data_IF_596769454865
#
_entry.id   IF_596769454865
#
_cell.length_a   1.000
_cell.length_b   1.000
_cell.length_c   1.000
_cell.angle_alpha   90.00
_cell.angle_beta   90.00
_cell.angle_gamma   90.00
#
_symmetry.space_group_name_H-M   'P 1'
#
loop_
_entity.id
_entity.type
_entity.pdbx_description
1 polymer ?
#
# COMPACT_ATOMS: atom_id res chain seq x y z
N UNK A 1 -12.63 2.07 6.54
CA UNK A 1 -13.34 3.24 6.33
C UNK A 1 -13.65 3.51 4.75
N UNK A 2 -14.96 3.67 4.54
CA UNK A 2 -15.33 3.86 3.48
C UNK A 2 -14.83 5.24 2.60
N UNK A 3 -14.32 6.22 2.95
CA UNK A 3 -14.34 7.53 2.28
C UNK A 3 -12.65 7.72 1.96
N UNK A 4 -12.39 6.86 1.98
CA UNK A 4 -10.84 6.78 1.61
C UNK A 4 -9.68 7.32 2.52
N UNK A 5 -10.23 7.89 3.26
CA UNK A 5 -9.38 8.95 4.43
C UNK A 5 -8.57 8.46 5.75
N UNK A 6 -7.32 8.59 5.50
CA UNK A 6 -6.40 8.18 7.00
C UNK A 6 -7.63 9.51 8.21
N UNK A 7 -7.61 8.30 9.38
CA UNK A 7 -8.48 8.46 10.56
C UNK A 7 -7.94 7.67 11.32
N UNK A 8 -8.56 7.75 12.72
CA UNK A 8 -8.27 7.19 13.41
C UNK A 8 -6.65 7.20 14.67
N UNK A 9 -5.99 8.29 14.83
CA UNK A 9 -4.67 8.69 14.56
C UNK A 9 -4.70 8.30 15.80
N UNK A 10 -4.15 7.08 16.52
CA UNK A 10 -3.44 6.03 17.89
C UNK A 10 -1.49 6.18 17.47
N UNK A 11 -1.10 4.90 17.99
CA UNK A 11 0.12 4.92 17.71
C UNK A 11 0.67 4.77 16.35
N UNK A 12 0.75 6.41 15.73
CA UNK A 12 1.28 6.34 14.37
C UNK A 12 2.71 7.24 14.45
N UNK A 13 3.40 7.01 13.70
CA UNK A 13 4.43 8.24 13.57
C UNK A 13 4.81 7.87 12.32
N UNK A 14 5.67 8.77 11.91
CA UNK A 14 6.79 8.93 10.14
C UNK A 14 8.00 8.18 11.10
N UNK A 15 8.74 7.85 9.44
CA UNK A 15 9.92 7.31 9.54
C UNK A 15 10.88 8.19 9.61
N UNK A 16 11.92 8.18 11.35
CA UNK A 16 12.95 9.40 11.30
C UNK A 16 14.12 8.77 10.41
N UNK A 17 14.69 7.38 10.59
CA UNK A 17 15.67 6.41 10.11
C UNK A 17 15.13 5.21 9.31
N UNK A 18 15.22 4.98 7.52
CA UNK A 18 14.62 4.39 7.09
C UNK A 18 14.80 3.09 7.52
N UNK A 19 14.07 2.14 7.66
CA UNK A 19 13.80 1.25 7.95
C UNK A 19 12.03 0.39 7.16
N UNK A 20 12.03 -0.71 6.40
CA UNK A 20 11.01 -0.63 5.48
C UNK A 20 10.23 -1.50 6.80
N UNK A 21 10.86 -2.45 7.57
CA UNK A 21 9.84 -3.13 8.40
C UNK A 21 9.58 -2.50 9.78
N UNK A 22 9.73 -1.13 9.65
CA UNK A 22 9.23 0.09 11.12
C UNK A 22 7.55 -0.04 11.15
N UNK A 23 7.46 -0.31 12.54
CA UNK A 23 6.13 0.09 12.67
C UNK A 23 6.03 0.49 14.41
N UNK A 24 5.45 1.91 14.52
CA UNK A 24 5.58 2.24 15.85
C UNK A 24 4.95 1.31 17.20
N UNK A 25 3.86 0.41 16.56
CA UNK A 25 3.16 -0.14 17.79
C UNK A 25 3.82 -1.77 17.85
N UNK A 26 4.47 -1.68 19.27
CA UNK A 26 4.76 -2.85 19.52
C UNK A 26 4.39 -4.39 18.91
N UNK A 27 2.39 -4.47 18.75
CA UNK A 27 2.26 -5.54 18.19
C UNK A 27 1.63 -5.30 16.89
N UNK A 28 2.07 -4.47 15.77
CA UNK A 28 2.21 -4.15 14.84
C UNK A 28 2.57 -5.65 13.49
N UNK A 29 3.43 -6.26 14.49
CA UNK A 29 4.38 -6.94 13.92
C UNK A 29 4.33 -6.61 12.38
N UNK A 30 4.87 -7.79 11.31
CA UNK A 30 5.22 -7.21 10.04
C UNK A 30 3.85 -7.32 9.46
N UNK A 31 2.77 -7.19 9.87
CA UNK A 31 1.52 -6.77 9.18
C UNK A 31 1.26 -5.74 8.53
N UNK A 32 1.74 -5.30 9.80
CA UNK A 32 1.16 -3.20 9.27
C UNK A 32 3.00 -2.54 9.36
N UNK A 33 3.88 -2.98 9.18
CA UNK A 33 4.86 -2.42 8.86
C UNK A 33 4.99 -1.16 8.03
N UNK A 34 5.61 -0.11 7.43
CA UNK A 34 5.58 0.62 6.66
C UNK A 34 5.72 0.14 5.28
N UNK A 35 6.36 -0.63 5.16
CA UNK A 35 6.25 -1.38 3.22
C UNK A 35 5.03 -2.40 2.96
N UNK A 36 4.55 -3.35 4.40
CA UNK A 36 3.12 -3.89 3.98
C UNK A 36 2.47 -3.51 4.25
N UNK A 37 2.57 -2.24 4.52
CA UNK A 37 0.78 -1.27 4.41
C UNK A 37 -0.03 -1.47 3.09
N UNK A 38 0.67 -1.63 1.67
CA UNK A 38 -0.23 -1.71 1.07
C UNK A 38 -0.62 -3.04 0.89
N UNK A 39 -0.24 -4.81 1.24
CA UNK A 39 -0.76 -5.98 1.52
C UNK A 39 -1.90 -5.48 2.94
N UNK A 40 -1.45 -4.86 3.88
CA UNK A 40 -2.38 -4.73 5.10
C UNK A 40 -4.06 -3.95 4.38
N UNK A 41 -4.01 -3.05 3.13
CA UNK A 41 -5.05 -2.31 2.73
C UNK A 41 -5.76 -3.19 1.88
N UNK A 42 -4.91 -4.35 1.13
CA UNK A 42 -5.43 -4.94 0.29
C UNK A 42 -6.37 -6.32 0.75
N UNK A 43 -5.89 -6.81 2.08
CA UNK A 43 -6.47 -7.46 3.04
C UNK A 43 -7.91 -6.65 3.43
N UNK A 44 -7.70 -5.61 3.62
CA UNK A 44 -8.61 -5.04 4.60
C UNK A 44 -9.93 -4.57 3.25
N UNK A 45 -8.92 -4.57 2.03
CA UNK A 45 -10.28 -4.31 0.82
C UNK A 45 -11.14 -5.74 0.39
N UNK A 46 -10.36 -6.58 0.26
CA UNK A 46 -10.99 -8.03 0.27
C UNK A 46 -12.08 -8.04 1.04
N UNK A 47 -11.88 -8.06 2.88
CA UNK A 47 -12.74 -8.26 3.95
C UNK A 47 -13.94 -7.37 3.73
N UNK A 48 -13.90 -6.43 2.87
CA UNK A 48 -15.14 -5.34 3.30
C UNK A 48 -15.34 -6.15 1.74
N UNK A 49 -14.95 -6.02 0.55
CA UNK A 49 -15.65 -6.63 -0.55
C UNK A 49 -17.01 -7.85 -0.51
N UNK A 50 -15.80 -9.00 0.65
CA UNK A 50 -16.64 -10.39 1.24
C UNK A 50 -18.01 -9.76 1.95
N UNK A 51 -17.70 -8.71 2.54
CA UNK A 51 -19.03 -8.42 3.76
C UNK A 51 -20.09 -7.80 2.63
N UNK A 52 -20.10 -7.95 1.32
CA UNK A 52 -20.85 -6.85 0.13
C UNK A 52 -21.37 -8.15 -0.52
N UNK A 53 -21.07 -9.56 -0.54
CA UNK A 53 -21.13 -10.45 -1.16
C UNK A 53 -22.96 -10.77 -1.18
N UNK A 54 -23.07 -10.70 0.31
CA UNK A 54 -24.55 -11.57 0.34
C UNK A 54 -25.91 -10.70 0.02
N UNK A 55 -25.41 -9.46 -0.35
CA UNK A 55 -26.19 -8.15 -1.24
C UNK A 55 -26.34 -8.37 -2.22
N UNK A 56 -25.21 -9.05 -3.18
CA UNK A 56 -25.02 -9.36 -4.81
C UNK A 56 -25.62 -10.50 -5.34
N UNK A 57 -26.58 -10.10 -6.23
CA UNK A 57 -26.59 -11.46 -7.13
C UNK A 57 -25.06 -11.91 -8.48
N UNK A 58 -25.39 -13.22 -8.53
CA UNK A 58 -24.60 -13.30 -9.53
C UNK A 58 -23.19 -12.57 -10.45
N UNK A 59 -24.29 -11.49 -11.42
CA UNK A 59 -23.67 -10.74 -11.80
C UNK A 59 -22.37 -9.87 -10.55
N UNK A 60 -23.40 -8.96 -10.11
CA UNK A 60 -22.69 -8.56 -8.87
C UNK A 60 -21.61 -9.19 -8.30
N UNK A 61 -22.09 -10.53 -7.84
CA UNK A 61 -20.35 -10.81 -7.31
C UNK A 61 -19.38 -11.17 -7.90
N UNK A 62 -19.65 -11.18 -9.82
CA UNK A 62 -18.66 -11.54 -10.40
C UNK A 62 -17.50 -9.86 -10.77
N UNK A 63 -18.36 -8.64 -10.95
CA UNK A 63 -17.79 -7.12 -11.13
C UNK A 63 -16.87 -6.79 -10.00
N UNK A 64 -17.75 -7.49 -8.48
CA UNK A 64 -17.10 -7.47 -7.28
C UNK A 64 -15.45 -8.03 -7.29
N UNK A 65 -15.54 -9.41 -7.73
CA UNK A 65 -14.33 -9.98 -7.65
C UNK A 65 -12.99 -9.88 -8.79
N UNK A 66 -13.95 -8.79 -9.77
CA UNK A 66 -13.22 -7.86 -10.52
C UNK A 66 -11.92 -6.93 -9.95
N UNK A 67 -13.15 -6.03 -9.33
CA UNK A 67 -12.78 -5.06 -8.99
C UNK A 67 -11.50 -5.01 -7.81
N UNK A 68 -11.73 -6.72 -6.91
CA UNK A 68 -10.93 -6.41 -5.92
C UNK A 68 -9.87 -7.47 -6.27
N UNK A 69 -9.63 -8.14 -7.51
CA UNK A 69 -8.03 -8.57 -8.39
C UNK A 69 -7.81 -7.32 -9.00
N UNK A 70 -8.25 -6.61 -9.01
CA UNK A 70 -7.36 -5.36 -9.68
C UNK A 70 -7.01 -4.54 -8.83
N UNK A 71 -7.15 -4.49 -7.28
CA UNK A 71 -6.18 -4.07 -6.20
C UNK A 71 -4.57 -3.72 -6.02
N UNK A 72 -4.12 -5.23 -6.81
CA UNK A 72 -2.82 -5.04 -6.53
C UNK A 72 -1.88 -4.61 -7.40
N UNK A 73 -2.57 -4.16 -8.93
CA UNK A 73 -2.18 -3.09 -10.13
C UNK A 73 -1.90 -1.57 -9.51
N UNK A 74 -3.58 -1.81 -8.89
CA UNK A 74 -4.00 0.19 -8.74
C UNK A 74 -2.91 0.45 -7.40
N UNK A 75 -2.67 -0.34 -6.75
CA UNK A 75 -1.68 -0.14 -5.36
C UNK A 75 -0.14 0.09 -6.24
N UNK A 76 0.38 -0.85 -6.35
CA UNK A 76 1.19 -0.65 -7.55
C UNK A 76 1.57 0.33 -8.24
N UNK A 77 0.68 1.18 -9.43
CA UNK A 77 0.95 2.27 -9.67
C UNK A 77 0.35 3.68 -9.01
N UNK A 78 -0.11 3.75 -7.88
CA UNK A 78 -0.21 4.63 -7.24
C UNK A 78 1.45 4.91 -6.18
N UNK A 79 2.24 3.31 -5.87
CA UNK A 79 3.37 3.74 -5.04
C UNK A 79 4.45 4.35 -6.36
N UNK A 80 4.63 3.77 -7.47
CA UNK A 80 5.29 3.87 -8.47
C UNK A 80 5.51 5.47 -8.78
N UNK A 81 4.22 5.68 -8.99
CA UNK A 81 3.69 7.29 -9.26
C UNK A 81 4.50 8.33 -7.89
N UNK A 82 4.12 7.83 -6.90
CA UNK A 82 4.31 8.24 -5.68
C UNK A 82 6.45 8.22 -5.69
N UNK A 83 6.82 8.04 -5.98
CA UNK A 83 8.30 7.09 -5.72
C UNK A 83 8.90 7.91 -6.90
N UNK A 84 7.91 7.82 -8.13
CA UNK A 84 8.62 8.84 -9.17
C UNK A 84 8.53 10.11 -9.11
N UNK A 85 7.72 10.87 -8.36
CA UNK A 85 7.51 11.97 -8.01
C UNK A 85 8.34 12.39 -7.19
N UNK A 86 8.39 11.81 -5.80
CA UNK A 86 9.79 12.07 -4.88
C UNK A 86 11.05 12.08 -5.14
N UNK A 87 11.44 11.24 -6.71
CA UNK A 87 12.88 11.73 -7.39
C UNK A 87 12.81 12.47 -8.05
N UNK A 88 11.69 13.43 -8.09
CA UNK A 88 11.43 14.47 -9.29
C UNK A 88 11.65 14.19 -10.70
N UNK A 89 11.10 13.15 -10.72
CA UNK A 89 10.76 12.33 -12.10
C UNK A 89 9.39 12.92 -12.68
N UNK A 90 8.89 12.54 -13.65
CA UNK A 90 7.34 12.85 -14.60
C UNK A 90 6.52 12.03 -14.21
N UNK A 91 6.93 10.98 -13.56
CA UNK A 91 6.05 9.63 -14.25
C UNK A 91 6.60 7.81 -13.56
N UNK A 92 5.89 7.22 -13.42
CA UNK A 92 6.79 5.70 -13.88
C UNK A 92 7.31 5.33 -14.70
N UNK A 93 8.16 4.66 -14.83
CA UNK A 93 9.86 4.32 -15.90
C UNK A 93 10.65 3.26 -15.45
N UNK A 94 11.34 2.93 -16.06
CA UNK A 94 12.18 1.81 -16.03
C UNK A 94 13.43 2.57 -14.92
N UNK A 95 13.37 3.48 -15.87
CA UNK A 95 14.78 4.47 -15.06
C UNK A 95 14.12 5.02 -13.73
N UNK A 96 12.47 5.29 -14.12
CA UNK A 96 12.78 5.83 -12.28
C UNK A 96 12.75 4.36 -11.26
N UNK A 97 12.04 2.80 -11.57
CA UNK A 97 12.17 2.35 -11.19
C UNK A 97 13.37 1.95 -10.27
N UNK A 98 14.60 2.00 -11.36
CA UNK A 98 15.82 1.43 -11.49
C UNK A 98 16.48 2.51 -10.15
N UNK A 99 16.20 3.48 -10.45
CA UNK A 99 17.18 4.76 -9.40
C UNK A 99 15.95 4.85 -7.86
N UNK A 100 14.94 4.26 -7.98
CA UNK A 100 13.80 3.72 -6.53
C UNK A 100 14.78 2.53 -6.35
N UNK A 101 15.01 1.37 -6.60
CA UNK A 101 15.79 0.30 -5.90
C UNK A 101 17.11 0.71 -5.40
N UNK A 102 17.87 1.17 -6.12
CA UNK A 102 18.79 1.98 -5.96
C UNK A 102 19.22 2.54 -4.70
N UNK A 103 18.42 3.63 -4.81
CA UNK A 103 17.76 4.22 -3.74
C UNK A 103 17.88 3.60 -1.90
N UNK A 104 16.92 3.01 -1.92
CA UNK A 104 16.30 2.13 -1.56
C UNK A 104 17.16 1.10 -0.54
N UNK A 105 17.97 0.74 -1.38
CA UNK A 105 18.79 -0.08 -0.65
C UNK A 105 20.22 1.08 -0.24
N UNK A 106 20.26 1.97 -0.33
CA UNK A 106 21.47 2.69 -0.09
C UNK A 106 20.61 3.25 1.60
N UNK A 107 19.80 3.78 1.32
CA UNK A 107 18.92 4.35 2.58
C UNK A 107 19.28 2.66 4.08
N UNK A 108 19.07 1.66 3.26
CA UNK A 108 18.89 0.64 4.19
C UNK A 108 20.27 0.04 4.84
N UNK A 109 21.54 0.72 4.06
CA UNK A 109 22.91 0.47 4.45
C UNK A 109 23.41 1.78 5.38
N UNK A 110 22.58 3.10 5.16
CA UNK A 110 22.94 4.36 5.68
C UNK A 110 21.49 4.75 6.75
N UNK A 111 20.83 4.23 7.54
CA UNK A 111 20.10 4.28 8.17
C UNK A 111 19.99 5.28 8.96
#
# INVERSE_FOLDING_TARGET
LISGRTMDYGPFGFIEKYDPGWGMWIHAGEHFSFMNQPQAAGKNFQMFAESLLPLMDANGSQELRGIVAGYPDASRRALDLMWARKLGLRGPSEEASALWEELEQLLRQHP
#
